data_IF_943657471110
#
_entry.id   IF_943657471110
#
_cell.length_a   1.000
_cell.length_b   1.000
_cell.length_c   1.000
_cell.angle_alpha   90.00
_cell.angle_beta   90.00
_cell.angle_gamma   90.00
#
_symmetry.space_group_name_H-M   'P 1'
#
loop_
_entity.id
_entity.type
_entity.pdbx_description
1 polymer ?
#
# COMPACT_ATOMS: atom_id res chain seq x y z
N UNK A 1 -56.06 -66.70 -15.93
CA UNK A 1 -54.81 -65.62 -15.38
C UNK A 1 -56.06 -64.37 -15.00
N UNK A 2 -56.66 -63.86 -14.39
CA UNK A 2 -57.78 -62.71 -14.54
C UNK A 2 -57.31 -61.49 -15.39
N UNK A 3 -57.83 -61.49 -16.25
CA UNK A 3 -57.68 -60.21 -16.46
C UNK A 3 -57.98 -58.96 -15.78
N UNK A 4 -58.50 -58.57 -14.42
CA UNK A 4 -59.14 -58.03 -13.64
C UNK A 4 -57.90 -57.31 -12.56
N UNK A 5 -57.31 -58.80 -12.64
CA UNK A 5 -55.69 -58.35 -11.62
C UNK A 5 -54.63 -57.67 -12.05
N UNK A 6 -54.53 -58.00 -13.39
CA UNK A 6 -53.49 -57.12 -14.36
C UNK A 6 -53.56 -55.69 -14.75
N UNK A 7 -54.78 -55.83 -15.16
CA UNK A 7 -55.22 -54.17 -14.91
C UNK A 7 -55.16 -53.58 -13.65
N UNK A 8 -55.46 -53.70 -12.88
CA UNK A 8 -55.06 -53.51 -11.72
C UNK A 8 -53.71 -52.97 -11.63
N UNK A 9 -52.90 -54.11 -11.71
CA UNK A 9 -51.33 -53.57 -11.98
C UNK A 9 -50.55 -53.39 -12.69
N UNK A 10 -51.10 -52.62 -14.06
CA UNK A 10 -50.97 -51.79 -15.04
C UNK A 10 -50.91 -50.42 -14.30
N UNK A 11 -52.09 -50.31 -13.98
CA UNK A 11 -52.87 -48.92 -13.78
C UNK A 11 -52.32 -48.30 -12.65
N UNK A 12 -51.94 -49.65 -11.16
CA UNK A 12 -50.72 -48.86 -10.13
C UNK A 12 -49.78 -48.63 -10.76
N UNK A 13 -49.20 -49.23 -11.69
CA UNK A 13 -47.47 -48.93 -12.34
C UNK A 13 -47.52 -47.88 -13.04
N UNK A 14 -48.56 -47.78 -13.68
CA UNK A 14 -48.74 -46.28 -14.43
C UNK A 14 -48.60 -45.33 -13.53
N UNK A 15 -49.89 -45.00 -12.20
CA UNK A 15 -49.75 -44.05 -11.12
C UNK A 15 -48.77 -44.04 -10.89
N UNK A 16 -47.62 -44.82 -10.43
CA UNK A 16 -47.15 -44.93 -9.59
C UNK A 16 -45.29 -43.96 -10.87
N UNK A 17 -45.48 -44.35 -11.47
CA UNK A 17 -44.39 -44.07 -13.09
C UNK A 17 -44.84 -42.46 -12.81
N UNK A 18 -45.84 -42.61 -13.25
CA UNK A 18 -46.95 -40.90 -13.30
C UNK A 18 -46.71 -40.35 -11.52
N UNK A 19 -47.05 -40.80 -10.80
CA UNK A 19 -45.95 -39.80 -9.44
C UNK A 19 -44.72 -39.87 -9.81
N UNK A 20 -43.87 -40.66 -9.91
CA UNK A 20 -42.46 -40.69 -9.98
C UNK A 20 -42.11 -39.53 -10.91
N UNK A 21 -42.76 -39.78 -12.18
CA UNK A 21 -42.40 -38.66 -12.84
C UNK A 21 -42.88 -36.86 -12.33
N UNK A 22 -44.01 -36.42 -12.07
CA UNK A 22 -44.43 -35.44 -11.75
C UNK A 22 -43.51 -35.12 -10.38
N UNK A 23 -42.99 -36.07 -9.13
CA UNK A 23 -41.58 -35.59 -7.88
C UNK A 23 -40.80 -34.63 -8.79
N UNK A 24 -39.92 -35.46 -10.08
CA UNK A 24 -38.86 -35.21 -10.85
C UNK A 24 -38.96 -34.14 -11.37
N UNK A 25 -40.03 -33.94 -12.05
CA UNK A 25 -40.53 -32.44 -12.78
C UNK A 25 -40.36 -31.63 -11.76
N UNK A 26 -41.04 -31.80 -10.61
CA UNK A 26 -41.42 -30.88 -9.55
C UNK A 26 -39.95 -30.05 -9.16
N UNK A 27 -38.94 -31.29 -8.66
CA UNK A 27 -37.78 -31.54 -8.16
C UNK A 27 -36.64 -30.96 -9.08
N UNK A 28 -37.04 -30.81 -10.54
CA UNK A 28 -36.27 -29.94 -11.50
C UNK A 28 -36.77 -28.48 -12.04
N UNK A 29 -38.26 -28.38 -11.82
CA UNK A 29 -38.93 -27.18 -11.09
C UNK A 29 -38.54 -26.35 -9.96
N UNK A 30 -38.10 -26.73 -9.06
CA UNK A 30 -37.77 -26.49 -7.42
C UNK A 30 -35.47 -26.11 -8.59
N UNK A 31 -35.33 -27.00 -8.47
CA UNK A 31 -33.98 -26.36 -9.13
C UNK A 31 -33.84 -25.05 -10.02
N UNK A 32 -34.70 -25.49 -11.20
CA UNK A 32 -34.21 -24.34 -12.13
C UNK A 32 -34.63 -22.86 -11.44
N UNK A 33 -35.88 -22.69 -10.22
CA UNK A 33 -36.55 -21.93 -9.66
C UNK A 33 -35.12 -21.30 -8.99
N UNK A 34 -34.69 -21.87 -8.46
CA UNK A 34 -33.45 -21.97 -7.46
C UNK A 34 -31.84 -21.21 -8.45
N UNK A 35 -32.05 -21.97 -9.49
CA UNK A 35 -30.89 -21.11 -10.67
C UNK A 35 -31.11 -20.21 -11.01
N UNK A 36 -32.73 -19.50 -11.78
CA UNK A 36 -33.17 -17.99 -12.05
C UNK A 36 -33.26 -17.15 -10.83
N UNK A 37 -33.19 -17.75 -9.22
CA UNK A 37 -33.57 -16.75 -8.52
C UNK A 37 -31.70 -16.16 -8.12
N UNK A 38 -30.90 -17.37 -8.18
CA UNK A 38 -29.64 -17.11 -8.09
C UNK A 38 -29.06 -16.37 -8.69
N UNK A 39 -29.30 -16.75 -10.34
CA UNK A 39 -28.39 -16.18 -11.21
C UNK A 39 -29.05 -14.50 -11.60
N UNK A 40 -30.61 -14.52 -11.80
CA UNK A 40 -31.01 -13.62 -12.42
C UNK A 40 -31.27 -12.67 -11.30
N UNK A 41 -31.01 -12.91 -9.70
CA UNK A 41 -31.61 -11.62 -8.65
C UNK A 41 -30.68 -11.50 -7.60
N UNK A 42 -30.10 -12.71 -7.34
CA UNK A 42 -29.28 -12.47 -6.31
C UNK A 42 -28.01 -12.00 -6.58
N UNK A 43 -27.18 -12.98 -7.67
CA UNK A 43 -25.96 -11.75 -8.71
C UNK A 43 -26.22 -10.54 -8.80
N UNK A 44 -27.37 -9.82 -8.74
CA UNK A 44 -27.15 -8.62 -9.38
C UNK A 44 -27.71 -7.61 -8.66
N UNK A 45 -26.91 -8.18 -6.78
CA UNK A 45 -26.98 -7.10 -5.63
C UNK A 45 -26.07 -6.70 -5.70
N UNK A 46 -26.13 -5.47 -5.29
CA UNK A 46 -25.16 -4.48 -4.35
C UNK A 46 -24.42 -5.66 -3.46
N UNK A 47 -24.73 -6.11 -2.50
CA UNK A 47 -24.45 -7.15 -1.50
C UNK A 47 -23.75 -8.13 -1.67
N UNK A 48 -23.90 -8.69 -2.93
CA UNK A 48 -23.48 -9.91 -3.77
C UNK A 48 -22.19 -9.75 -4.06
N UNK A 49 -22.28 -8.58 -4.80
CA UNK A 49 -20.54 -8.12 -5.26
C UNK A 49 -19.66 -7.32 -4.07
N UNK A 50 -20.18 -6.86 -2.71
CA UNK A 50 -19.29 -6.51 -1.48
C UNK A 50 -18.48 -8.05 -1.65
N UNK A 51 -19.57 -9.34 -1.29
CA UNK A 51 -19.47 -10.80 -0.47
C UNK A 51 -18.07 -11.04 -1.47
N UNK A 52 -18.54 -10.74 -2.79
CA UNK A 52 -17.53 -11.59 -3.83
C UNK A 52 -16.31 -10.66 -3.82
N UNK A 53 -16.15 -9.47 -3.78
CA UNK A 53 -14.89 -8.84 -3.75
C UNK A 53 -14.12 -9.06 -2.10
N UNK A 54 -14.58 -9.44 -1.19
CA UNK A 54 -14.59 -9.96 -0.34
C UNK A 54 -13.87 -11.70 -0.39
N UNK A 55 -14.23 -11.92 -0.49
CA UNK A 55 -13.80 -13.53 -1.14
C UNK A 55 -12.73 -13.75 -2.07
N UNK A 56 -12.78 -12.35 -3.31
CA UNK A 56 -11.49 -12.22 -4.22
C UNK A 56 -10.15 -11.98 -3.48
N UNK A 57 -10.18 -11.33 -2.36
CA UNK A 57 -9.14 -10.98 -1.51
C UNK A 57 -8.59 -12.23 -0.72
N UNK A 58 -9.62 -12.92 -0.25
CA UNK A 58 -9.23 -14.01 0.86
C UNK A 58 -8.75 -15.19 -0.07
N UNK A 59 -9.13 -14.95 -1.67
CA UNK A 59 -8.79 -16.40 -2.37
C UNK A 59 -7.89 -15.79 -3.45
N UNK A 60 -7.12 -14.99 -3.47
CA UNK A 60 -6.16 -14.40 -4.09
C UNK A 60 -6.57 -14.05 -5.58
N UNK A 61 -7.76 -13.77 -5.65
CA UNK A 61 -8.51 -14.30 -7.17
C UNK A 61 -8.74 -12.41 -7.66
N UNK A 62 -7.58 -11.95 -8.11
CA UNK A 62 -7.57 -10.73 -8.69
C UNK A 62 -8.41 -10.13 -9.56
N UNK A 63 -8.64 -11.53 -10.75
CA UNK A 63 -9.78 -11.63 -12.03
C UNK A 63 -11.09 -11.25 -11.31
N UNK A 64 -11.30 -11.73 -10.63
CA UNK A 64 -13.11 -11.42 -9.76
C UNK A 64 -13.31 -10.40 -9.24
N UNK A 65 -11.91 -10.12 -8.26
CA UNK A 65 -11.73 -8.49 -7.97
C UNK A 65 -11.79 -7.93 -8.99
N UNK A 66 -11.07 -7.45 -10.04
CA UNK A 66 -11.16 -6.64 -10.84
C UNK A 66 -12.56 -6.78 -11.29
N UNK A 67 -13.37 -7.58 -11.83
CA UNK A 67 -14.87 -7.82 -11.66
C UNK A 67 -15.98 -7.02 -11.18
N UNK A 68 -15.72 -6.82 -9.35
CA UNK A 68 -16.21 -6.15 -9.25
C UNK A 68 -16.34 -4.84 -8.37
N UNK A 69 -14.77 -4.46 -8.82
CA UNK A 69 -14.24 -3.33 -8.23
C UNK A 69 -13.25 -2.38 -9.64
N UNK A 70 -14.23 -1.64 -9.96
CA UNK A 70 -13.66 -0.47 -11.21
C UNK A 70 -12.20 0.40 -10.76
N UNK A 71 -11.54 -0.57 -10.91
CA UNK A 71 -10.21 -0.03 -10.12
C UNK A 71 -9.46 1.63 -11.06
N UNK A 72 -10.11 0.83 -12.12
CA UNK A 72 -9.22 2.67 -13.27
C UNK A 72 -10.71 3.23 -12.26
N UNK A 73 -11.75 3.70 -12.51
CA UNK A 73 -12.75 4.77 -11.83
C UNK A 73 -12.43 4.95 -10.48
N UNK A 74 -11.95 4.17 -9.22
CA UNK A 74 -11.68 4.36 -8.21
C UNK A 74 -10.39 5.13 -7.79
N UNK A 75 -9.41 4.55 -8.40
CA UNK A 75 -8.44 5.27 -8.22
C UNK A 75 -7.74 6.55 -8.57
N UNK A 76 -8.62 6.79 -9.84
CA UNK A 76 -8.57 8.31 -10.25
C UNK A 76 -9.29 9.07 -9.58
N UNK A 77 -10.52 8.84 -8.86
CA UNK A 77 -11.08 9.16 -8.18
C UNK A 77 -10.66 9.61 -6.81
N UNK A 78 -9.88 8.75 -6.21
CA UNK A 78 -9.10 8.50 -4.76
C UNK A 78 -7.90 9.01 -5.03
N UNK A 79 -7.32 9.41 -6.25
CA UNK A 79 -6.07 10.12 -6.47
C UNK A 79 -6.62 11.70 -6.18
N UNK A 80 -7.73 12.04 -6.99
CA UNK A 80 -8.18 14.03 -6.90
C UNK A 80 -8.38 14.07 -5.18
N UNK A 81 -8.69 13.28 -4.75
CA UNK A 81 -9.14 13.20 -3.42
C UNK A 81 -7.78 13.36 -2.44
N UNK A 82 -7.10 12.26 -2.68
CA UNK A 82 -5.80 12.65 -1.96
C UNK A 82 -4.67 13.91 -2.35
N UNK A 83 -4.69 13.39 -3.39
CA UNK A 83 -4.12 15.50 -3.81
C UNK A 83 -4.25 16.54 -3.71
N UNK A 84 -5.49 16.75 -3.61
CA UNK A 84 -6.01 18.17 -2.88
C UNK A 84 -5.39 18.35 -1.47
N UNK A 85 -5.53 17.39 -0.57
CA UNK A 85 -4.70 17.70 0.41
C UNK A 85 -2.91 17.66 0.64
N UNK A 86 -2.37 16.87 -0.22
CA UNK A 86 -0.89 17.07 -0.42
C UNK A 86 -0.24 18.61 -0.51
N UNK A 87 -0.90 19.32 -1.30
CA UNK A 87 -0.19 20.35 -1.36
C UNK A 87 -0.94 21.48 -0.99
N UNK A 88 -2.68 21.55 -0.34
CA UNK A 88 -3.03 22.92 -0.64
C UNK A 88 -2.68 23.68 0.60
N UNK A 89 -1.69 23.16 1.70
CA UNK A 89 -1.52 23.87 3.14
C UNK A 89 -0.03 24.30 3.13
N UNK A 90 0.73 24.22 1.92
CA UNK A 90 2.34 24.66 2.36
C UNK A 90 2.13 26.20 1.58
N UNK A 91 2.19 26.88 2.91
CA UNK A 91 2.12 28.67 2.40
C UNK A 91 3.38 28.83 2.42
N UNK A 92 4.63 28.52 1.86
CA UNK A 92 5.68 28.89 2.19
C UNK A 92 6.09 28.38 0.21
N UNK A 93 5.41 28.07 -0.44
CA UNK A 93 5.11 28.46 -2.08
C UNK A 93 4.63 29.48 -2.31
N UNK A 94 5.45 29.91 -3.21
CA UNK A 94 5.04 30.50 -4.24
C UNK A 94 3.73 30.78 -5.40
N UNK A 95 3.08 31.63 -5.39
CA UNK A 95 1.97 31.81 -6.25
C UNK A 95 1.99 30.66 -7.92
N UNK A 96 3.06 31.58 -8.28
CA UNK A 96 3.79 30.51 -9.67
C UNK A 96 4.34 28.87 -9.13
N UNK A 97 5.07 28.70 -8.43
CA UNK A 97 5.16 27.39 -7.82
C UNK A 97 3.85 26.60 -7.66
N UNK A 98 3.18 27.09 -7.35
CA UNK A 98 1.80 26.33 -7.00
C UNK A 98 1.08 26.01 -7.86
N UNK A 99 1.01 27.12 -9.16
CA UNK A 99 0.54 26.70 -10.56
C UNK A 99 1.32 25.30 -11.13
N UNK A 100 2.78 25.44 -10.68
CA UNK A 100 3.35 24.52 -11.27
C UNK A 100 3.33 22.79 -10.71
N UNK A 101 3.32 23.14 -9.83
CA UNK A 101 2.59 22.20 -9.05
C UNK A 101 1.27 21.52 -9.30
N UNK A 102 0.22 21.92 -9.45
CA UNK A 102 -1.16 22.27 -9.82
C UNK A 102 -1.09 21.18 -10.86
N UNK A 103 -0.52 21.86 -12.17
CA UNK A 103 -0.19 21.27 -13.62
C UNK A 103 0.64 19.84 -13.56
N UNK A 104 1.69 19.92 -12.52
CA UNK A 104 2.75 18.78 -12.73
C UNK A 104 1.43 17.16 -11.74
N UNK A 105 0.48 17.32 -10.92
CA UNK A 105 -0.19 16.84 -10.21
C UNK A 105 -1.43 15.77 -11.82
N UNK A 106 -1.78 16.79 -12.37
CA UNK A 106 -2.50 16.34 -13.41
C UNK A 106 -1.86 15.73 -14.42
N UNK A 107 -0.79 16.72 -14.40
CA UNK A 107 -0.10 14.91 -15.61
C UNK A 107 0.20 14.20 -15.20
N UNK A 108 0.58 13.47 -14.03
CA UNK A 108 1.14 12.68 -13.36
C UNK A 108 0.36 11.69 -13.39
N UNK A 109 -1.45 12.14 -13.07
CA UNK A 109 -2.45 11.57 -12.57
C UNK A 109 -2.39 10.07 -13.12
N UNK A 110 -2.26 9.94 -14.59
CA UNK A 110 -2.53 8.64 -15.32
C UNK A 110 -1.59 7.36 -14.81
N UNK A 111 -0.12 8.05 -14.82
CA UNK A 111 0.88 6.99 -14.23
C UNK A 111 0.72 6.62 -12.49
N UNK A 112 -0.24 7.64 -11.77
CA UNK A 112 0.27 7.18 -9.93
C UNK A 112 -1.40 6.60 -10.17
N UNK A 113 -2.21 6.73 -10.69
CA UNK A 113 -3.69 6.32 -10.63
C UNK A 113 -3.50 4.71 -11.09
N UNK A 114 -3.15 4.58 -12.20
CA UNK A 114 -2.79 3.21 -12.91
C UNK A 114 -1.39 2.37 -12.10
N UNK A 115 -0.35 3.11 -11.64
CA UNK A 115 0.20 2.27 -10.83
C UNK A 115 -0.44 1.41 -9.20
N UNK A 116 -1.61 2.75 -8.90
CA UNK A 116 -1.96 2.44 -7.73
C UNK A 116 -3.18 0.89 -7.99
N UNK A 117 -3.63 0.99 -8.66
CA UNK A 117 -4.66 -0.20 -9.58
C UNK A 117 -3.79 -1.36 -9.80
N UNK A 118 -2.54 -1.09 -10.13
CA UNK A 118 -1.55 -2.42 -10.07
C UNK A 118 -1.52 -3.05 -9.10
N UNK A 119 -1.07 -2.12 -8.51
CA UNK A 119 -0.43 -2.37 -6.88
C UNK A 119 -1.89 -2.82 -6.23
N UNK A 120 -2.94 -2.13 -6.22
CA UNK A 120 -3.86 -2.99 -5.50
C UNK A 120 -4.31 -4.54 -6.18
N UNK A 121 -4.32 -4.57 -7.38
CA UNK A 121 -4.56 -6.10 -8.35
C UNK A 121 -3.40 -7.00 -7.99
N UNK A 122 -2.14 -6.72 -7.78
CA UNK A 122 -1.16 -7.51 -7.24
C UNK A 122 -1.69 -8.01 -5.87
N UNK A 123 -1.44 -6.64 -5.14
CA UNK A 123 -2.27 -7.04 -3.74
C UNK A 123 -3.03 -8.50 -3.48
N UNK A 124 -3.63 -7.95 -4.29
CA UNK A 124 -4.96 -9.50 -4.38
C UNK A 124 -4.30 -10.44 -4.46
N UNK A 125 -3.79 -10.59 -5.74
CA UNK A 125 -3.33 -11.89 -6.02
C UNK A 125 -1.78 -12.49 -5.94
N UNK A 126 -0.94 -11.61 -5.00
CA UNK A 126 0.22 -12.36 -4.47
C UNK A 126 -0.16 -12.24 -2.59
N UNK A 127 -1.37 -11.69 -2.06
CA UNK A 127 -1.24 -11.20 -0.79
C UNK A 127 -0.11 -10.66 0.39
N UNK A 128 0.66 -9.70 -1.13
CA UNK A 128 1.87 -9.10 -0.29
C UNK A 128 1.54 -7.27 -0.67
N UNK A 129 2.11 -6.33 -0.46
CA UNK A 129 2.22 -5.18 -0.82
C UNK A 129 3.24 -5.45 -1.78
N UNK A 130 3.76 -4.74 -2.96
CA UNK A 130 4.75 -4.94 -3.75
C UNK A 130 4.65 -3.71 -4.16
N UNK A 131 5.94 -3.22 -4.95
CA UNK A 131 5.78 -1.94 -5.46
C UNK A 131 5.96 -2.19 -7.26
N UNK A 132 5.30 -1.82 -8.12
CA UNK A 132 5.54 -1.52 -9.43
C UNK A 132 6.85 -1.85 -10.25
N UNK A 133 6.91 -3.17 -10.50
CA UNK A 133 8.85 -3.16 -11.09
C UNK A 133 8.41 -2.37 -12.69
N UNK A 134 9.85 -1.66 -12.95
CA UNK A 134 10.12 -0.83 -13.84
C UNK A 134 9.95 0.80 -14.11
N UNK A 135 9.95 0.85 -12.90
CA UNK A 135 9.54 2.23 -12.60
C UNK A 135 11.00 2.60 -11.87
N UNK A 136 11.88 3.32 -12.85
CA UNK A 136 13.20 3.94 -12.02
C UNK A 136 12.41 4.78 -10.98
N UNK A 137 12.86 3.83 -9.58
CA UNK A 137 12.70 4.77 -8.25
C UNK A 137 13.45 6.30 -8.31
N UNK A 138 14.26 6.27 -8.39
CA UNK A 138 15.09 8.07 -8.98
C UNK A 138 14.59 8.66 -10.36
N UNK A 139 13.28 7.69 -11.12
CA UNK A 139 13.54 9.11 -12.18
C UNK A 139 11.66 9.74 -11.53
N UNK A 140 11.01 8.81 -10.31
CA UNK A 140 9.52 9.63 -9.65
C UNK A 140 10.20 11.14 -9.24
N UNK A 141 11.49 10.12 -8.24
CA UNK A 141 12.13 11.27 -7.35
C UNK A 141 12.60 12.06 -8.20
N UNK A 142 13.05 12.17 -9.47
CA UNK A 142 13.59 13.68 -10.46
C UNK A 142 12.45 14.34 -10.61
N UNK A 143 11.08 14.08 -10.28
CA UNK A 143 9.83 14.57 -11.25
C UNK A 143 9.35 15.06 -9.47
N UNK A 144 9.95 14.47 -8.34
CA UNK A 144 9.50 15.41 -6.97
C UNK A 144 8.26 14.25 -6.18
N UNK A 145 8.08 12.94 -6.72
CA UNK A 145 7.33 12.13 -6.35
C UNK A 145 7.58 10.86 -5.79
N UNK A 146 7.97 10.55 -5.03
CA UNK A 146 8.14 8.98 -4.04
C UNK A 146 6.71 8.22 -3.80
N UNK A 147 6.23 7.45 -4.67
CA UNK A 147 5.58 6.84 -5.00
C UNK A 147 5.15 6.01 -3.43
N UNK A 148 6.12 5.19 -2.85
CA UNK A 148 5.97 4.63 -1.94
C UNK A 148 5.70 5.36 -0.73
N UNK A 149 5.85 6.61 -0.51
CA UNK A 149 5.01 7.82 -0.03
C UNK A 149 3.87 7.94 -0.44
N UNK A 150 3.58 7.95 -1.50
CA UNK A 150 2.00 8.18 -1.51
C UNK A 150 0.80 7.03 -1.60
N UNK A 151 1.48 6.26 -1.48
CA UNK A 151 0.99 4.83 -1.33
C UNK A 151 0.64 4.91 0.04
N UNK A 152 1.49 5.50 1.31
CA UNK A 152 1.37 5.44 2.13
C UNK A 152 0.44 6.55 3.09
N UNK A 153 0.23 7.63 2.17
CA UNK A 153 -0.22 8.17 2.45
C UNK A 153 -1.71 8.01 1.73
N UNK A 154 -2.15 7.25 1.17
CA UNK A 154 -3.48 6.98 0.85
C UNK A 154 -4.32 5.80 2.09
N UNK A 155 -3.32 5.32 3.11
CA UNK A 155 -3.69 4.34 3.76
C UNK A 155 -4.55 3.42 3.68
N UNK A 156 -4.00 3.28 2.21
CA UNK A 156 -4.50 1.79 1.51
C UNK A 156 -3.87 0.52 2.15
N UNK A 157 -2.83 0.88 2.89
CA UNK A 157 -2.15 -0.62 2.91
C UNK A 157 -2.59 -0.77 4.83
N UNK A 158 -3.11 0.32 5.52
CA UNK A 158 -3.04 0.52 6.71
C UNK A 158 -4.26 0.27 7.46
N UNK A 159 -5.24 0.37 6.03
CA UNK A 159 -6.88 0.23 6.36
C UNK A 159 -7.55 -1.08 6.52
N UNK A 160 -8.00 -1.45 7.38
CA UNK A 160 -8.42 -2.69 8.15
C UNK A 160 -10.01 -2.49 8.27
N UNK A 161 -10.63 -3.45 7.39
CA UNK A 161 -11.88 -3.83 7.44
C UNK A 161 -12.43 -4.49 8.48
N UNK A 162 -13.80 -3.92 9.20
CA UNK A 162 -14.53 -4.45 10.87
C UNK A 162 -15.71 -5.28 10.03
N UNK A 163 -16.30 -4.30 9.29
CA UNK A 163 -17.31 -5.05 8.59
C UNK A 163 -18.62 -3.92 8.15
N UNK A 164 -19.36 -5.20 6.80
CA UNK A 164 -20.35 -4.14 6.25
C UNK A 164 -21.61 -3.29 7.20
N UNK A 165 -21.44 -2.48 7.65
CA UNK A 165 -22.77 -1.98 8.13
C UNK A 165 -23.91 -1.61 7.50
N UNK A 166 -24.39 -1.67 6.30
CA UNK A 166 -24.69 -1.40 5.61
C UNK A 166 -25.21 -1.69 4.09
N UNK A 167 -26.20 -1.41 3.08
CA UNK A 167 -26.16 -1.26 1.87
C UNK A 167 -27.59 -0.35 1.93
N UNK A 168 -27.61 0.69 0.91
CA UNK A 168 -28.46 1.45 0.39
C UNK A 168 -28.69 1.55 -1.02
N UNK A 169 -29.56 1.03 -1.73
CA UNK A 169 -29.45 0.77 -2.75
C UNK A 169 -30.52 2.39 -3.95
N UNK A 170 -30.36 2.64 -4.72
CA UNK A 170 -30.79 3.99 -5.20
C UNK A 170 -31.37 3.58 -7.23
N UNK A 171 -31.96 3.04 -7.45
CA UNK A 171 -31.70 2.42 -9.16
C UNK A 171 -30.59 1.27 -8.88
N UNK A 172 -30.06 2.54 -10.30
CA UNK A 172 -28.58 1.78 -10.46
C UNK A 172 -27.39 2.04 -9.88
N UNK A 173 -27.78 2.77 -8.32
CA UNK A 173 -26.37 3.21 -8.11
C UNK A 173 -26.91 2.29 -6.55
N UNK A 174 -25.96 2.39 -6.20
CA UNK A 174 -25.90 2.18 -4.48
C UNK A 174 -24.61 2.80 -3.74
N UNK A 175 -24.86 2.77 -2.42
CA UNK A 175 -24.15 3.35 -1.38
C UNK A 175 -24.18 1.96 -0.25
N UNK A 176 -22.53 1.71 -0.01
CA UNK A 176 -22.15 0.71 1.05
C UNK A 176 -21.26 1.28 1.93
N UNK A 177 -21.60 1.00 3.60
CA UNK A 177 -21.22 1.71 4.21
C UNK A 177 -20.01 0.72 4.84
N UNK A 178 -19.11 0.82 5.10
CA UNK A 178 -17.84 0.04 5.57
C UNK A 178 -17.78 0.47 6.62
N UNK A 179 -17.36 -0.16 7.70
CA UNK A 179 -16.95 0.04 9.37
C UNK A 179 -15.33 -0.34 9.36
N UNK A 180 -14.62 1.09 9.29
CA UNK A 180 -12.91 0.34 9.28
C UNK A 180 -12.27 0.89 10.24
N UNK A 181 -11.24 0.60 10.48
CA UNK A 181 -9.97 0.88 11.33
C UNK A 181 -8.89 1.32 10.60
N UNK A 182 -7.89 2.18 10.77
CA UNK A 182 -6.81 2.23 10.50
C UNK A 182 -5.59 2.29 11.65
N UNK A 183 -4.86 1.31 11.05
CA UNK A 183 -3.95 0.22 11.92
C UNK A 183 -2.81 1.08 13.01
N UNK A 184 -2.37 2.15 12.46
CA UNK A 184 -1.36 2.80 12.98
C UNK A 184 -2.13 3.80 14.48
N UNK A 185 -3.19 4.62 13.82
CA UNK A 185 -3.99 5.55 15.26
C UNK A 185 -4.90 4.63 15.82
N UNK A 186 -5.32 3.18 15.30
CA UNK A 186 -6.53 2.79 15.76
C UNK A 186 -7.89 3.57 15.58
N UNK A 187 -7.88 4.70 14.35
CA UNK A 187 -9.44 5.58 14.52
C UNK A 187 -10.60 4.53 13.43
N UNK A 188 -11.38 4.32 14.23
CA UNK A 188 -12.27 3.82 13.54
C UNK A 188 -12.96 4.68 13.03
N UNK A 189 -13.48 4.80 11.57
CA UNK A 189 -14.17 5.43 10.35
C UNK A 189 -15.36 4.59 9.91
N UNK A 190 -16.16 5.04 9.80
CA UNK A 190 -17.55 4.83 8.03
C UNK A 190 -16.79 5.39 7.01
N UNK A 191 -16.30 4.48 6.13
CA UNK A 191 -16.18 4.61 4.44
C UNK A 191 -17.37 4.50 3.84
N UNK A 192 -17.97 5.56 2.98
CA UNK A 192 -19.14 4.77 2.25
C UNK A 192 -18.34 5.16 0.51
N UNK A 193 -18.42 3.44 -0.12
CA UNK A 193 -18.51 3.00 -0.83
C UNK A 193 -19.87 2.93 -2.08
N UNK A 194 -19.28 3.77 -3.08
CA UNK A 194 -20.46 3.88 -4.05
C UNK A 194 -19.94 2.88 -4.64
N UNK A 195 -21.24 2.28 -5.51
CA UNK A 195 -21.89 1.47 -6.52
C UNK A 195 -21.95 1.58 -7.49
N UNK A 196 -21.92 1.03 -8.39
CA UNK A 196 -23.00 1.75 -10.02
C UNK A 196 -23.11 0.05 -10.65
N UNK A 197 -24.45 0.15 -10.87
CA UNK A 197 -24.55 -1.55 -12.15
C UNK A 197 -23.87 -1.14 -13.54
N UNK A 198 -23.43 -2.32 -13.75
CA UNK A 198 -22.63 -2.30 -15.19
C UNK A 198 -23.60 -2.93 -16.00
N UNK A 199 -23.50 -2.53 -17.43
CA UNK A 199 -24.21 -3.08 -18.26
C UNK A 199 -24.94 -4.65 -18.73
N UNK A 200 -24.12 -5.64 -18.09
CA UNK A 200 -24.56 -6.89 -18.05
C UNK A 200 -25.07 -7.22 -16.70
N UNK A 201 -25.36 -5.82 -15.50
CA UNK A 201 -26.25 -6.22 -14.44
C UNK A 201 -25.27 -6.35 -13.20
N UNK A 202 -24.15 -7.03 -13.24
CA UNK A 202 -22.85 -6.96 -12.20
C UNK A 202 -23.34 -5.43 -11.47
N UNK A 203 -22.62 -5.63 -10.25
CA UNK A 203 -22.48 -4.53 -9.70
C UNK A 203 -21.38 -3.94 -9.54
N UNK A 204 -20.54 -3.24 -9.39
CA UNK A 204 -19.10 -2.75 -9.07
C UNK A 204 -18.96 -1.65 -8.08
N UNK A 205 -17.52 -1.73 -7.28
CA UNK A 205 -17.21 -0.48 -6.61
C UNK A 205 -16.66 0.14 -7.57
N UNK A 206 -16.98 1.88 -7.19
CA UNK A 206 -16.63 3.02 -8.37
C UNK A 206 -15.68 3.91 -7.98
N UNK A 207 -16.09 4.59 -6.29
CA UNK A 207 -15.27 5.47 -5.64
C UNK A 207 -15.63 5.19 -4.38
N UNK A 208 -14.96 6.07 -3.44
CA UNK A 208 -15.47 5.94 -1.81
C UNK A 208 -15.80 7.49 -1.81
N UNK A 209 -16.68 7.74 -1.49
CA UNK A 209 -17.34 9.24 -1.32
C UNK A 209 -17.31 10.11 -0.22
N UNK A 210 -16.73 9.53 0.66
CA UNK A 210 -16.09 10.31 1.77
C UNK A 210 -15.02 10.05 2.40
N UNK A 211 -14.07 10.27 0.89
CA UNK A 211 -12.33 9.18 1.39
C UNK A 211 -11.39 10.66 1.88
N UNK A 212 -11.67 11.93 1.35
CA UNK A 212 -11.09 13.15 1.75
C UNK A 212 -11.44 13.03 3.59
N UNK A 213 -12.58 12.92 3.84
CA UNK A 213 -12.77 13.18 5.20
C UNK A 213 -11.98 12.09 5.93
N UNK A 214 -11.81 10.68 5.51
CA UNK A 214 -11.06 10.12 6.17
C UNK A 214 -9.45 10.45 6.25
N UNK A 215 -8.94 10.64 5.06
CA UNK A 215 -7.69 11.04 5.23
C UNK A 215 -7.35 12.47 6.52
N UNK A 216 -8.47 13.70 6.25
CA UNK A 216 -8.29 14.66 7.04
C UNK A 216 -8.46 14.13 8.23
N UNK A 217 -9.30 13.01 8.98
CA UNK A 217 -9.46 12.71 10.49
C UNK A 217 -7.71 12.02 10.82
N UNK A 218 -7.25 10.90 9.59
CA UNK A 218 -5.58 10.21 10.03
C UNK A 218 -4.56 11.34 10.10
N UNK A 219 -4.51 12.25 8.96
CA UNK A 219 -3.31 13.12 9.21
C UNK A 219 -3.17 13.91 10.02
N UNK A 220 -3.59 14.41 10.91
CA UNK A 220 -3.54 14.96 12.34
C UNK A 220 -2.90 13.92 13.47
N UNK A 221 -3.47 13.27 13.44
CA UNK A 221 -2.99 11.95 14.27
C UNK A 221 -1.61 11.69 13.75
N UNK A 222 -1.40 11.07 13.11
CA UNK A 222 0.00 10.84 12.17
C UNK A 222 0.84 11.54 12.51
N UNK A 223 0.52 12.64 12.07
CA UNK A 223 1.64 14.22 12.28
C UNK A 223 1.86 14.41 13.55
N UNK A 224 1.01 14.09 14.58
CA UNK A 224 1.29 14.46 16.21
C UNK A 224 1.95 13.16 16.79
N UNK A 225 1.51 12.20 16.30
CA UNK A 225 2.91 10.97 16.75
C UNK A 225 4.59 10.93 15.93
N UNK A 226 4.04 11.45 14.98
CA UNK A 226 5.40 11.03 14.02
C UNK A 226 6.22 12.88 14.71
N UNK A 227 5.93 14.09 14.88
CA UNK A 227 6.14 14.71 15.47
C UNK A 227 6.72 14.50 16.60
N UNK A 228 6.28 13.80 17.87
CA UNK A 228 6.88 13.22 19.30
C UNK A 228 7.79 12.53 19.12
N UNK A 229 7.99 11.72 17.61
CA UNK A 229 9.13 10.45 17.38
C UNK A 229 9.89 11.47 17.07
N UNK A 230 10.37 12.51 16.59
CA UNK A 230 10.94 13.11 15.89
C UNK A 230 11.50 13.96 17.49
N UNK A 231 10.93 14.27 18.28
CA UNK A 231 11.46 15.07 19.21
C UNK A 231 11.99 13.93 20.24
N UNK A 232 11.54 13.04 20.81
CA UNK A 232 12.15 11.96 21.07
C UNK A 232 13.42 11.38 21.09
N UNK A 233 13.57 11.08 19.47
CA UNK A 233 14.75 10.56 19.04
C UNK A 233 15.72 11.92 18.40
N UNK A 234 15.50 13.26 18.87
CA UNK A 234 16.53 14.50 18.72
C UNK A 234 17.71 13.87 19.14
N UNK A 235 17.90 13.94 20.32
CA UNK A 235 19.37 14.21 21.34
C UNK A 235 20.20 12.44 20.85
N UNK A 236 19.42 11.42 20.07
CA UNK A 236 20.61 10.18 19.40
C UNK A 236 20.56 10.71 18.35
N UNK A 237 20.19 11.87 17.59
CA UNK A 237 20.16 12.37 16.03
C UNK A 237 21.55 13.07 15.93
N UNK A 238 21.33 13.67 17.13
CA UNK A 238 21.76 14.92 17.22
C UNK A 238 23.83 14.65 17.88
N UNK A 239 23.47 13.40 18.63
CA UNK A 239 24.87 12.91 19.35
C UNK A 239 25.55 12.03 18.02
N UNK A 240 24.81 11.31 17.18
CA UNK A 240 25.66 10.35 16.61
C UNK A 240 25.72 10.91 15.10
N UNK A 241 24.94 11.76 14.23
CA UNK A 241 25.12 12.53 12.70
C UNK A 241 26.80 13.10 12.88
N UNK A 242 27.03 14.05 13.60
CA UNK A 242 28.59 14.42 14.04
C UNK A 242 29.62 13.80 13.13
N UNK A 243 29.08 12.47 14.39
CA UNK A 243 30.42 11.33 14.66
C UNK A 243 30.30 11.07 13.20
N UNK A 244 28.96 9.80 12.53
CA UNK A 244 29.14 9.55 11.16
C UNK A 244 29.46 10.50 10.07
N UNK A 245 29.18 11.80 10.27
CA UNK A 245 29.97 13.04 9.27
C UNK A 245 31.53 12.53 9.20
N UNK A 246 31.83 12.96 10.31
CA UNK A 246 33.63 12.80 10.86
C UNK A 246 34.16 11.10 10.27
N UNK A 247 33.85 10.08 10.46
CA UNK A 247 33.74 8.78 9.98
C UNK A 247 33.95 8.96 8.04
N UNK A 248 32.39 9.52 7.82
CA UNK A 248 32.55 9.84 6.32
C UNK A 248 33.32 10.55 5.59
N UNK A 249 34.03 11.74 6.19
CA UNK A 249 35.12 12.73 6.27
C UNK A 249 36.48 12.05 6.42
N UNK A 250 36.71 11.01 6.71
CA UNK A 250 37.94 10.01 7.36
C UNK A 250 38.08 9.08 6.04
N UNK A 251 36.88 8.15 5.90
CA UNK A 251 36.65 7.64 4.67
C UNK A 251 37.03 8.68 3.05
N UNK A 252 36.25 9.26 2.74
CA UNK A 252 36.87 10.47 1.75
C UNK A 252 37.87 10.66 1.57
N UNK A 253 38.69 10.59 2.55
CA UNK A 253 39.81 10.59 2.90
C UNK A 253 40.94 9.51 2.21
N UNK A 254 40.56 8.01 2.88
CA UNK A 254 41.33 6.76 2.45
C UNK A 254 41.21 6.53 1.30
N UNK A 255 40.48 6.89 0.50
CA UNK A 255 39.79 6.26 -0.57
C UNK A 255 40.44 7.08 -1.73
N UNK A 256 40.60 8.05 -1.79
CA UNK A 256 41.38 8.62 -2.68
C UNK A 256 42.68 8.57 -2.99
N UNK A 257 42.52 8.11 -3.97
CA UNK A 257 43.73 7.39 -5.19
C UNK A 257 43.93 8.30 -6.37
N UNK A 258 45.28 8.49 -6.58
CA UNK A 258 46.15 8.87 -7.68
C UNK A 258 46.14 7.97 -8.97
N UNK A 259 46.38 6.71 -9.22
CA UNK A 259 46.36 5.81 -10.17
C UNK A 259 45.17 5.22 -10.02
N UNK A 260 44.12 5.34 -9.40
CA UNK A 260 43.15 4.56 -9.49
C UNK A 260 43.12 2.61 -8.69
N UNK A 261 43.85 2.77 -8.23
CA UNK A 261 44.30 1.47 -7.65
C UNK A 261 44.52 1.60 -5.74
N UNK A 262 44.39 0.83 -4.41
CA UNK A 262 44.83 1.40 -3.35
C UNK A 262 45.82 0.56 -3.30
N UNK A 263 46.71 1.20 -2.38
CA UNK A 263 47.96 -0.26 -1.57
C UNK A 263 47.10 -0.70 -0.97
N UNK A 264 48.24 -1.58 -0.48
CA UNK A 264 47.57 -2.82 0.18
C UNK A 264 47.55 -2.05 1.59
N UNK A 265 48.29 -1.11 2.52
CA UNK A 265 48.36 -0.52 3.26
C UNK A 265 46.86 0.20 3.36
N UNK A 266 46.33 0.81 2.39
CA UNK A 266 45.20 1.48 1.93
C UNK A 266 44.02 0.90 2.15
N UNK A 267 44.15 -0.02 1.53
CA UNK A 267 43.05 -1.45 1.91
C UNK A 267 42.61 -1.58 3.46
N UNK A 268 44.02 -2.17 4.07
CA UNK A 268 44.10 -1.92 5.59
C UNK A 268 43.11 -1.13 6.67
N UNK A 269 43.94 0.12 6.10
CA UNK A 269 43.13 1.37 6.80
C UNK A 269 41.82 1.31 6.46
N UNK A 270 40.85 1.24 5.41
CA UNK A 270 39.83 1.33 4.73
C UNK A 270 38.65 0.42 5.49
N UNK A 271 39.38 -0.89 5.39
CA UNK A 271 38.62 -1.96 5.82
C UNK A 271 38.82 -1.77 7.54
N UNK A 272 39.91 -1.48 8.56
CA UNK A 272 39.43 -1.10 9.49
C UNK A 272 39.06 -0.03 9.97
N UNK A 273 38.74 1.16 9.06
CA UNK A 273 37.47 1.97 9.32
C UNK A 273 36.02 2.06 9.63
N UNK A 274 35.75 0.59 8.36
CA UNK A 274 34.92 0.26 8.19
C UNK A 274 34.23 -0.94 9.01
N UNK A 275 35.46 -1.67 9.69
CA UNK A 275 34.70 -2.53 10.65
C UNK A 275 34.57 -2.75 11.92
N UNK A 276 35.66 -1.41 12.36
CA UNK A 276 36.16 -1.37 13.63
C UNK A 276 35.28 0.32 14.07
N UNK A 277 34.95 0.86 12.93
CA UNK A 277 34.12 2.59 13.57
C UNK A 277 32.48 2.80 12.86
N UNK A 278 32.64 2.63 11.00
CA UNK A 278 31.03 2.52 10.73
C UNK A 278 30.62 1.56 11.42
N UNK A 279 30.64 0.42 11.11
CA UNK A 279 29.54 -0.94 10.95
C UNK A 279 28.96 -0.71 12.46
N UNK A 280 30.27 -0.41 13.72
CA UNK A 280 29.54 -0.44 14.73
C UNK A 280 28.69 0.86 15.48
N UNK A 281 29.32 2.08 15.08
CA UNK A 281 28.60 3.03 15.12
C UNK A 281 27.09 3.10 14.55
N UNK A 282 26.88 2.62 13.84
CA UNK A 282 25.76 2.60 12.63
C UNK A 282 24.78 1.59 13.72
N UNK A 283 24.75 0.64 13.71
CA UNK A 283 24.51 -0.67 14.97
C UNK A 283 23.96 0.18 16.21
N UNK A 284 24.96 0.79 16.56
CA UNK A 284 25.43 1.47 18.02
C UNK A 284 23.88 2.66 18.29
N UNK A 285 23.54 3.08 16.98
CA UNK A 285 22.86 4.15 16.66
C UNK A 285 21.01 3.42 16.25
N UNK A 286 21.53 2.51 15.79
CA UNK A 286 20.02 1.53 15.65
C UNK A 286 19.60 1.16 16.51
N UNK A 287 20.53 0.70 17.27
CA UNK A 287 19.93 0.14 18.67
C UNK A 287 19.51 0.91 20.10
N UNK A 288 20.01 2.44 19.95
CA UNK A 288 19.34 3.52 20.48
C UNK A 288 18.02 4.11 20.20
N UNK A 289 17.73 3.87 18.74
CA UNK A 289 16.39 4.10 18.35
C UNK A 289 15.96 3.52 18.26
N UNK A 290 16.22 2.29 18.65
CA UNK A 290 15.34 0.87 18.59
C UNK A 290 14.16 0.96 20.15
N UNK A 291 15.39 1.24 21.21
CA UNK A 291 14.88 1.47 22.60
C UNK A 291 14.00 2.65 23.02
N UNK A 292 13.94 3.97 21.58
CA UNK A 292 12.63 4.59 21.86
C UNK A 292 11.19 3.98 21.42
N UNK A 293 10.35 4.20 22.47
CA UNK A 293 9.08 3.83 22.21
C UNK A 293 8.51 4.70 20.87
N UNK A 294 7.82 4.05 19.87
CA UNK A 294 7.40 4.65 18.44
C UNK A 294 5.94 4.85 18.59
N UNK A 295 5.26 5.83 18.86
CA UNK A 295 3.90 5.67 18.97
C UNK A 295 3.66 5.71 17.85
N UNK A 296 2.06 5.07 17.08
CA UNK A 296 1.99 3.92 16.71
C UNK A 296 1.70 4.71 14.83
N UNK A 297 1.32 6.19 15.05
CA UNK A 297 1.34 6.99 13.97
C UNK A 297 2.60 7.41 13.20
N UNK A 298 3.90 6.98 14.14
CA UNK A 298 5.19 7.06 13.54
C UNK A 298 5.60 6.06 13.21
N UNK A 299 5.02 4.98 13.13
CA UNK A 299 5.64 3.63 12.90
C UNK A 299 6.42 3.31 11.15
N UNK A 300 5.40 4.57 10.53
CA UNK A 300 6.07 4.31 8.72
C UNK A 300 7.53 4.59 9.45
N UNK A 301 7.72 6.20 9.78
CA UNK A 301 9.10 6.79 9.72
C UNK A 301 10.15 6.36 10.35
N UNK A 302 9.88 5.20 11.41
CA UNK A 302 10.65 4.40 12.25
C UNK A 302 11.21 3.55 11.38
N UNK A 303 10.14 2.35 10.58
CA UNK A 303 10.83 1.78 9.34
C UNK A 303 11.58 1.84 8.40
N UNK A 304 11.56 3.28 7.94
CA UNK A 304 11.87 4.07 6.96
C UNK A 304 13.19 4.15 7.13
N UNK A 305 13.38 4.87 8.67
CA UNK A 305 15.02 5.12 9.21
C UNK A 305 15.77 3.87 9.71
N UNK A 306 14.79 2.90 10.35
CA UNK A 306 15.78 1.69 10.18
C UNK A 306 16.00 0.77 9.19
N UNK A 307 15.60 1.12 7.91
CA UNK A 307 15.08 0.60 6.90
C UNK A 307 16.98 0.83 6.02
N UNK A 308 16.81 2.50 6.17
CA UNK A 308 18.34 3.30 5.59
C UNK A 308 19.28 2.99 6.14
N UNK A 309 19.39 2.86 7.84
CA UNK A 309 20.27 2.36 8.04
C UNK A 309 20.82 0.80 7.73
N UNK A 310 19.73 -0.26 7.80
CA UNK A 310 20.02 -1.24 7.37
C UNK A 310 20.48 -1.59 6.11
N UNK A 311 20.27 -0.84 4.81
CA UNK A 311 20.65 -1.12 3.38
C UNK A 311 22.04 -0.20 3.50
N UNK A 312 22.24 1.25 4.41
CA UNK A 312 23.98 1.37 4.45
C UNK A 312 24.70 0.49 5.23
N UNK A 313 24.16 -0.19 6.04
CA UNK A 313 25.26 -1.54 7.00
C UNK A 313 25.74 -2.28 5.77
N UNK A 314 24.35 -2.99 5.02
CA UNK A 314 24.80 -3.73 3.99
C UNK A 314 25.58 -3.06 2.63
N UNK A 315 25.67 -2.18 2.36
CA UNK A 315 26.23 -1.49 1.51
C UNK A 315 27.62 -1.51 1.65
N UNK A 316 28.10 -1.18 3.27
CA UNK A 316 29.46 -0.80 3.45
C UNK A 316 30.33 -2.30 3.89
N UNK A 317 29.36 -3.86 4.36
CA UNK A 317 29.67 -5.02 4.51
C UNK A 317 29.97 -5.61 3.00
N UNK A 318 29.44 -4.56 2.06
CA UNK A 318 29.84 -5.06 0.74
C UNK A 318 30.47 -4.57 0.06
N UNK A 319 30.63 -3.27 0.69
CA UNK A 319 32.29 -2.45 0.22
C UNK A 319 33.60 -3.05 1.03
N UNK A 320 33.36 -3.77 2.60
CA UNK A 320 34.06 -4.08 3.04
C UNK A 320 34.73 -5.20 2.31
N UNK A 321 33.91 -6.36 1.98
CA UNK A 321 34.20 -7.39 1.49
C UNK A 321 35.21 -6.89 -0.01
N UNK A 322 34.52 -6.79 -0.64
CA UNK A 322 35.47 -5.93 -2.22
C UNK A 322 36.68 -5.58 -1.54
N UNK A 323 36.97 -4.55 -0.73
CA UNK A 323 38.14 -4.16 -0.34
C UNK A 323 39.28 -5.33 0.40
N UNK A 324 38.51 -6.51 0.98
CA UNK A 324 39.53 -7.14 1.76
C UNK A 324 39.77 -8.15 0.82
N UNK A 325 39.00 -8.84 -0.07
CA UNK A 325 38.88 -10.33 -0.92
C UNK A 325 39.15 -9.69 -2.58
N UNK A 326 39.39 -8.51 -2.72
CA UNK A 326 39.87 -8.21 -3.99
C UNK A 326 38.64 -8.07 -5.23
N UNK A 327 37.28 -8.46 -4.36
CA UNK A 327 36.23 -8.56 -5.68
C UNK A 327 35.56 -7.69 -6.04
N UNK A 328 35.49 -7.33 -7.41
CA UNK A 328 34.84 -5.76 -7.98
C UNK A 328 33.30 -6.25 -7.52
N UNK A 329 32.90 -6.93 -8.05
CA UNK A 329 31.64 -7.35 -7.94
C UNK A 329 31.10 -6.90 -6.61
N UNK A 330 31.14 -6.80 -5.41
CA UNK A 330 31.01 -6.43 -4.36
C UNK A 330 31.02 -4.65 -3.98
N UNK A 331 31.24 -4.44 -4.95
CA UNK A 331 31.43 -2.63 -5.16
C UNK A 331 30.48 -2.50 -6.15
N UNK A 332 30.09 -3.22 -7.15
CA UNK A 332 28.71 -3.10 -7.66
C UNK A 332 27.54 -3.26 -7.26
N UNK A 333 27.78 -4.24 -6.00
CA UNK A 333 26.41 -4.46 -4.90
C UNK A 333 26.39 -3.19 -4.33
N UNK A 334 27.36 -2.96 -3.68
CA UNK A 334 27.57 -1.83 -2.50
C UNK A 334 26.70 -0.82 -3.56
N UNK A 335 27.09 -0.13 -4.50
CA UNK A 335 26.50 0.96 -4.87
C UNK A 335 25.29 0.32 -5.42
N UNK A 336 25.05 0.32 -5.54
CA UNK A 336 23.53 -0.54 -5.96
C UNK A 336 22.24 -0.59 -4.69
N UNK A 337 22.87 -0.97 -3.82
CA UNK A 337 22.72 -0.43 -2.27
C UNK A 337 22.67 1.00 -1.76
N UNK A 338 23.98 1.61 -2.02
CA UNK A 338 23.87 3.07 -1.92
C UNK A 338 22.87 4.39 -2.59
N UNK A 339 22.22 3.45 -3.97
CA UNK A 339 21.38 3.80 -4.89
C UNK A 339 19.70 4.18 -4.03
N UNK A 340 20.18 2.60 -3.29
CA UNK A 340 18.41 2.41 -3.24
C UNK A 340 18.14 3.06 -1.26
N UNK A 341 19.37 3.19 -0.76
CA UNK A 341 19.58 3.85 0.56
C UNK A 341 19.28 5.15 0.36
N UNK A 342 19.46 6.07 -0.95
CA UNK A 342 19.55 7.54 -0.91
C UNK A 342 17.62 7.86 -1.08
N UNK A 343 17.43 6.90 -1.99
CA UNK A 343 15.53 6.79 -2.09
C UNK A 343 14.68 6.33 -0.72
N UNK A 344 15.14 6.09 -0.09
CA UNK A 344 15.21 5.51 1.33
C UNK A 344 15.17 6.88 2.64
N UNK A 345 16.19 7.25 2.31
CA UNK A 345 16.90 8.44 2.82
C UNK A 345 15.70 9.88 3.04
N UNK A 346 15.99 10.29 1.27
CA UNK A 346 15.21 11.00 0.77
C UNK A 346 13.74 11.15 1.38
N UNK A 347 13.27 9.69 1.20
CA UNK A 347 11.81 9.76 1.78
C UNK A 347 11.83 10.13 3.63
N UNK A 348 12.61 9.91 4.35
CA UNK A 348 13.10 9.72 5.73
C UNK A 348 12.87 11.70 5.71
N UNK A 349 13.74 12.37 4.87
CA UNK A 349 13.66 13.94 4.79
C UNK A 349 12.12 14.60 4.50
N UNK A 350 11.46 13.85 3.47
CA UNK A 350 10.33 14.28 3.07
C UNK A 350 9.32 14.40 4.37
N UNK A 351 9.20 13.01 4.90
CA UNK A 351 8.52 13.22 5.82
C UNK A 351 8.58 14.20 7.37
N UNK A 352 9.72 14.08 7.42
CA UNK A 352 10.07 14.99 8.59
C UNK A 352 9.80 16.44 8.16
N UNK A 353 10.47 16.73 6.80
CA UNK A 353 9.84 18.24 6.50
C UNK A 353 8.64 18.70 6.32
N UNK A 354 7.62 18.09 5.69
CA UNK A 354 5.90 17.75 5.90
C UNK A 354 5.62 17.99 6.92
N UNK A 355 6.32 17.41 7.92
CA UNK A 355 5.45 17.15 9.56
C UNK A 355 5.80 18.65 10.15
N UNK A 356 7.07 19.14 9.78
CA UNK A 356 7.59 20.51 10.13
C UNK A 356 6.45 21.84 9.76
N UNK A 357 5.99 21.70 8.42
CA UNK A 357 5.66 22.38 7.99
C UNK A 357 4.31 22.58 8.55
N UNK A 358 3.27 21.25 8.96
CA UNK A 358 2.22 21.07 9.10
C UNK A 358 2.10 21.45 10.64
N UNK A 359 3.46 21.33 11.76
CA UNK A 359 2.82 22.00 13.05
C UNK A 359 2.85 23.36 12.88
N UNK A 360 3.54 24.19 11.84
CA UNK A 360 3.41 25.70 11.69
C UNK A 360 1.71 26.35 11.68
N UNK A 361 1.13 24.90 11.14
CA UNK A 361 -0.02 25.64 10.52
C UNK A 361 -0.86 25.93 11.65
N UNK A 362 -1.52 27.57 11.66
CA UNK A 362 -2.84 27.69 12.66
C UNK A 362 -3.69 26.65 12.60
N UNK A 363 -4.39 26.05 13.55
CA UNK A 363 -5.68 25.63 13.49
C UNK A 363 -6.70 25.86 12.58
N UNK A 364 -6.69 25.81 12.11
CA UNK A 364 -8.13 26.36 10.51
C UNK A 364 -9.35 26.12 11.62
N UNK A 365 -10.44 26.79 11.58
CA UNK A 365 -11.60 26.54 12.66
C UNK A 365 -12.49 25.85 11.65
#
# INVERSE_FOLDING_TARGET
>A
MDDYTWERRLRQRNRRSKRIFFAIMLVLGCLAGTLIWYFGFYRRTPEYALKQIHQAVAQQDAETFAHYVNLTTLTNQAYDDLTVDLFAYDQSLTPQTRIMFEKFYVTIKPQLAGGTAETIRQRVADGRWSLPNGTDILQGRQLGIDYERFLERSQIRNTSLVRVAGVERQGETAVASLQVVEDYTQLSFTLELVMEQAQDGHWQVVYVRNYRDYLDKIAPLQNGDIASYIEATKPIVDAYNPRLKQLQAKFRTLVKSTTGHWSNLQRDAIATLLRDQVLPLLQERQDKLDDVEVPPGAQYLARQRQQSTEITRKAWQHFLRGVEEDQPREFDIAETLLKQELAVDLRVEDIIHHTAVSKNMPNLP
#
